data_IF_790939010870
#
_entry.id   IF_790939010870
#
_cell.length_a   1.000
_cell.length_b   1.000
_cell.length_c   1.000
_cell.angle_alpha   90.00
_cell.angle_beta   90.00
_cell.angle_gamma   90.00
#
_symmetry.space_group_name_H-M   'P 1'
#
loop_
_entity.id
_entity.type
_entity.pdbx_description
1 polymer ?
#
# COMPACT_ATOMS: atom_id res chain seq x y z
N UNK A 1 4.75 -54.96 -22.23
CA UNK A 1 4.42 -54.17 -22.32
C UNK A 1 5.61 -53.06 -22.10
N UNK A 2 5.13 -51.46 -22.79
CA UNK A 2 6.47 -50.77 -22.33
C UNK A 2 6.04 -50.08 -21.02
N UNK A 3 7.27 -50.43 -20.23
CA UNK A 3 7.23 -50.02 -18.45
C UNK A 3 7.99 -48.78 -18.10
N UNK A 4 8.47 -48.03 -19.27
CA UNK A 4 9.44 -47.04 -19.18
C UNK A 4 8.67 -45.79 -19.93
N UNK A 5 9.21 -44.36 -20.07
CA UNK A 5 9.18 -43.49 -21.22
C UNK A 5 10.35 -43.61 -21.94
N UNK A 6 9.90 -43.82 -23.50
CA UNK A 6 10.94 -43.53 -24.60
C UNK A 6 9.96 -42.93 -25.51
N UNK A 7 11.29 -42.41 -26.46
CA UNK A 7 11.01 -41.89 -27.71
C UNK A 7 11.21 -42.74 -29.07
N UNK A 8 10.44 -43.51 -29.86
CA UNK A 8 10.29 -43.87 -30.87
C UNK A 8 10.22 -43.04 -32.34
N UNK A 9 11.07 -43.22 -33.11
CA UNK A 9 10.72 -42.35 -34.34
C UNK A 9 9.97 -40.78 -34.35
N UNK A 10 10.37 -40.66 -33.10
CA UNK A 10 10.27 -38.90 -32.53
C UNK A 10 8.96 -38.66 -31.84
N UNK A 11 8.13 -39.92 -31.67
CA UNK A 11 7.03 -39.81 -30.82
C UNK A 11 7.43 -40.21 -29.52
N UNK A 12 6.88 -39.46 -28.28
CA UNK A 12 7.23 -39.66 -27.48
C UNK A 12 6.19 -41.35 -27.04
N UNK A 13 6.55 -42.42 -26.62
CA UNK A 13 6.13 -43.66 -25.90
C UNK A 13 6.22 -43.14 -24.48
N UNK A 14 4.65 -43.68 -24.14
CA UNK A 14 5.00 -44.01 -22.32
C UNK A 14 3.26 -44.70 -21.80
N UNK A 15 3.35 -45.44 -20.93
CA UNK A 15 2.57 -46.29 -20.10
C UNK A 15 1.35 -45.35 -19.61
N UNK A 16 -0.41 -46.08 -19.16
CA UNK A 16 -1.19 -45.30 -19.09
C UNK A 16 -0.98 -44.09 -18.09
N UNK A 17 -0.12 -44.84 -16.78
CA UNK A 17 0.42 -44.38 -15.25
C UNK A 17 0.94 -43.22 -14.90
N UNK A 18 1.85 -43.19 -16.62
CA UNK A 18 2.97 -42.34 -16.74
C UNK A 18 2.34 -40.85 -17.47
N UNK A 19 1.07 -41.19 -17.99
CA UNK A 19 0.49 -40.35 -19.34
C UNK A 19 -0.12 -39.03 -18.51
N UNK A 20 -0.14 -38.80 -17.60
CA UNK A 20 -0.50 -37.57 -16.81
C UNK A 20 0.62 -36.72 -16.48
N UNK A 21 1.65 -37.40 -16.23
CA UNK A 21 3.27 -36.35 -15.78
C UNK A 21 3.87 -36.02 -17.11
N UNK A 22 3.27 -37.19 -18.10
CA UNK A 22 4.27 -36.47 -19.46
C UNK A 22 3.82 -35.36 -20.19
N UNK A 23 2.04 -35.07 -19.80
CA UNK A 23 1.24 -34.23 -20.46
C UNK A 23 1.48 -32.68 -20.04
N UNK A 24 1.58 -33.16 -18.52
CA UNK A 24 1.94 -31.82 -17.39
C UNK A 24 3.38 -30.97 -18.02
N UNK A 25 4.53 -32.33 -18.10
CA UNK A 25 5.91 -32.07 -18.97
C UNK A 25 5.73 -31.35 -20.16
N UNK A 26 5.13 -31.66 -21.30
CA UNK A 26 4.99 -31.58 -22.42
C UNK A 26 4.14 -29.71 -22.13
N UNK A 27 3.36 -29.84 -21.67
CA UNK A 27 2.45 -28.55 -21.33
C UNK A 27 3.48 -27.28 -20.71
N UNK A 28 4.21 -28.00 -19.76
CA UNK A 28 5.30 -26.54 -19.21
C UNK A 28 6.09 -26.45 -20.12
N UNK A 29 7.26 -27.70 -21.02
CA UNK A 29 8.04 -27.22 -22.17
C UNK A 29 7.36 -26.36 -23.14
N UNK A 30 6.28 -26.62 -23.81
CA UNK A 30 6.05 -25.62 -24.89
C UNK A 30 5.58 -24.64 -24.43
N UNK A 31 5.12 -24.42 -23.07
CA UNK A 31 5.04 -22.90 -22.41
C UNK A 31 6.28 -22.25 -22.00
N UNK A 32 7.15 -22.92 -22.10
CA UNK A 32 8.88 -22.08 -21.81
C UNK A 32 8.88 -21.24 -23.39
N UNK A 33 8.90 -22.67 -24.46
CA UNK A 33 8.99 -22.15 -25.56
C UNK A 33 8.28 -21.18 -26.50
N UNK A 34 7.03 -21.14 -26.03
CA UNK A 34 6.25 -20.04 -26.19
C UNK A 34 6.52 -18.36 -25.93
N UNK A 35 7.17 -18.54 -24.43
CA UNK A 35 7.57 -17.56 -23.76
C UNK A 35 8.92 -17.26 -24.88
N UNK A 36 9.78 -17.67 -24.86
CA UNK A 36 11.47 -17.74 -25.21
C UNK A 36 10.75 -16.85 -26.56
N UNK A 37 10.01 -17.76 -27.51
CA UNK A 37 9.44 -17.01 -28.86
C UNK A 37 8.96 -15.87 -28.80
N UNK A 38 7.94 -15.55 -27.73
CA UNK A 38 7.34 -13.82 -27.54
C UNK A 38 8.36 -12.73 -27.07
N UNK A 39 9.22 -13.17 -25.94
CA UNK A 39 10.92 -12.66 -26.32
C UNK A 39 11.60 -12.23 -27.33
N UNK A 40 11.64 -13.52 -28.22
CA UNK A 40 11.63 -13.22 -29.70
C UNK A 40 11.65 -12.68 -30.83
N UNK A 41 9.99 -12.51 -30.59
CA UNK A 41 9.27 -11.95 -31.31
C UNK A 41 9.44 -10.13 -31.61
N UNK A 42 9.56 -9.60 -30.30
CA UNK A 42 10.23 -8.16 -30.28
C UNK A 42 11.49 -7.85 -31.19
N UNK A 43 11.47 -7.35 -32.32
CA UNK A 43 12.30 -6.55 -33.35
C UNK A 43 13.43 -6.70 -32.29
N UNK A 44 14.92 -7.32 -32.57
CA UNK A 44 15.67 -7.18 -32.13
C UNK A 44 16.77 -5.80 -31.61
N UNK A 45 16.37 -5.00 -32.54
CA UNK A 45 16.66 -3.49 -32.61
C UNK A 45 16.10 -2.49 -31.17
N UNK A 46 14.98 -3.15 -31.05
CA UNK A 46 14.42 -2.31 -30.00
C UNK A 46 14.78 -2.97 -28.46
N UNK A 47 14.78 -4.29 -28.69
CA UNK A 47 15.54 -5.34 -27.34
C UNK A 47 17.05 -4.42 -26.62
N UNK A 48 17.64 -4.51 -27.89
CA UNK A 48 19.00 -3.83 -27.66
C UNK A 48 19.44 -2.16 -27.50
N UNK A 49 18.73 -1.72 -27.96
CA UNK A 49 18.34 -0.25 -27.25
C UNK A 49 17.80 0.14 -26.01
N UNK A 50 16.92 -0.75 -25.24
CA UNK A 50 16.10 -1.20 -24.15
C UNK A 50 17.51 -1.55 -22.82
N UNK A 51 17.93 -2.49 -23.70
CA UNK A 51 18.80 -2.90 -22.34
C UNK A 51 20.08 -2.03 -22.80
N UNK A 52 20.97 -1.78 -23.53
CA UNK A 52 21.51 -0.55 -23.50
C UNK A 52 21.39 0.68 -22.85
N UNK A 53 19.87 1.07 -22.68
CA UNK A 53 19.87 2.10 -22.22
C UNK A 53 19.26 1.74 -20.45
N UNK A 54 18.85 0.98 -20.50
CA UNK A 54 18.88 -0.03 -18.81
C UNK A 54 20.55 -0.26 -18.10
N UNK A 55 21.32 -0.13 -18.71
CA UNK A 55 22.66 -1.20 -18.48
C UNK A 55 23.40 0.40 -18.34
N UNK A 56 22.78 1.57 -19.18
CA UNK A 56 23.74 3.01 -18.89
C UNK A 56 23.61 3.52 -17.69
N UNK A 57 24.22 4.46 -17.40
CA UNK A 57 24.83 5.49 -16.23
C UNK A 57 23.46 6.81 -15.96
N UNK A 58 23.12 6.89 -17.07
CA UNK A 58 21.86 7.70 -17.77
C UNK A 58 20.65 6.91 -16.67
N UNK A 59 20.44 5.11 -16.87
CA UNK A 59 19.07 4.89 -16.45
C UNK A 59 19.60 4.98 -14.57
N UNK A 60 20.67 4.45 -14.51
CA UNK A 60 20.88 4.84 -13.16
C UNK A 60 21.06 6.14 -12.70
N UNK A 61 21.30 6.82 -12.62
CA UNK A 61 21.13 8.52 -12.12
C UNK A 61 19.74 8.92 -12.62
N UNK A 62 18.69 8.53 -12.83
CA UNK A 62 17.27 8.25 -13.26
C UNK A 62 16.79 7.59 -12.18
N UNK A 63 17.16 6.79 -11.55
CA UNK A 63 16.66 5.99 -10.81
C UNK A 63 17.44 6.46 -8.92
N UNK A 64 18.32 6.82 -9.31
CA UNK A 64 19.10 7.48 -7.68
C UNK A 64 18.39 8.39 -7.98
N UNK A 65 18.14 9.62 -8.84
CA UNK A 65 17.25 10.44 -8.20
C UNK A 65 15.59 10.35 -7.58
N UNK A 66 15.15 9.58 -8.41
CA UNK A 66 14.23 8.49 -7.68
C UNK A 66 13.98 8.68 -6.23
N UNK A 67 14.72 7.73 -5.74
CA UNK A 67 15.48 7.21 -4.90
C UNK A 67 15.55 8.83 -3.86
N UNK A 68 16.33 9.19 -4.21
CA UNK A 68 16.54 10.48 -3.25
C UNK A 68 15.45 11.34 -3.28
N UNK A 69 14.92 11.65 -4.48
CA UNK A 69 13.70 12.41 -4.35
C UNK A 69 12.75 11.75 -2.95
N UNK A 70 12.35 10.43 -3.23
CA UNK A 70 11.55 9.84 -2.09
C UNK A 70 11.93 9.99 -0.59
N UNK A 71 13.23 9.52 -0.78
CA UNK A 71 13.70 9.81 0.75
C UNK A 71 13.74 11.16 1.52
N UNK A 72 13.84 11.82 0.76
CA UNK A 72 13.66 13.83 1.48
C UNK A 72 12.18 13.93 1.42
N UNK A 73 11.22 13.34 0.58
CA UNK A 73 9.66 13.58 0.94
C UNK A 73 9.24 12.82 1.78
N UNK A 74 9.88 11.43 2.47
CA UNK A 74 10.23 10.90 3.68
C UNK A 74 10.11 11.34 4.78
N UNK A 75 11.18 12.47 4.71
CA UNK A 75 11.56 12.94 6.34
C UNK A 75 11.37 13.88 6.07
N UNK A 76 10.60 15.22 4.90
CA UNK A 76 9.79 15.88 5.21
C UNK A 76 8.45 15.82 5.52
N UNK A 77 7.37 14.85 4.76
CA UNK A 77 6.20 14.23 5.60
C UNK A 77 6.35 14.08 7.10
N UNK A 78 7.68 13.44 7.85
CA UNK A 78 7.82 12.79 8.98
C UNK A 78 8.06 14.16 9.77
N UNK A 79 8.51 15.35 9.29
CA UNK A 79 8.48 16.70 10.07
C UNK A 79 7.26 17.08 10.10
N UNK A 80 6.45 17.06 9.14
CA UNK A 80 4.98 17.64 8.80
C UNK A 80 4.09 16.71 10.26
N UNK A 81 4.39 15.52 10.17
CA UNK A 81 3.64 15.05 11.27
C UNK A 81 3.95 15.03 12.76
N UNK A 82 4.80 15.30 12.83
CA UNK A 82 5.64 15.78 14.67
C UNK A 82 5.07 17.09 15.07
N UNK A 83 5.05 17.91 13.46
CA UNK A 83 4.94 18.98 13.88
C UNK A 83 3.01 19.81 13.88
N UNK A 84 2.15 18.84 13.20
CA UNK A 84 0.65 18.67 13.03
C UNK A 84 0.33 18.22 14.66
N UNK A 85 1.16 17.29 15.00
CA UNK A 85 0.74 16.49 16.55
C UNK A 85 0.87 17.75 17.73
N UNK A 86 2.19 18.50 17.24
CA UNK A 86 2.09 19.75 18.45
C UNK A 86 0.82 20.50 17.98
N UNK A 87 0.69 20.90 16.85
CA UNK A 87 -0.51 21.96 16.92
C UNK A 87 -1.84 21.33 17.82
N UNK A 88 -2.29 20.36 17.10
CA UNK A 88 -3.56 18.92 17.51
C UNK A 88 -3.45 19.10 18.96
N UNK A 89 -2.35 19.25 19.62
CA UNK A 89 -1.71 18.99 21.20
C UNK A 89 -2.08 20.43 21.72
N UNK A 90 -1.88 21.55 20.95
CA UNK A 90 -2.27 22.98 21.44
C UNK A 90 -3.61 23.63 20.93
N UNK A 91 -4.16 23.03 20.09
CA UNK A 91 -5.78 23.73 19.79
C UNK A 91 -6.55 22.32 20.83
N UNK A 92 -6.62 21.31 20.67
CA UNK A 92 -6.94 21.03 22.58
C UNK A 92 -7.01 21.09 23.23
N UNK A 93 -6.06 21.81 23.75
CA UNK A 93 -5.71 22.39 25.07
C UNK A 93 -6.17 23.92 25.14
N UNK A 94 -6.70 24.41 23.96
CA UNK A 94 -7.07 25.81 23.97
C UNK A 94 -8.64 25.29 24.10
N UNK A 95 -8.94 24.41 23.49
CA UNK A 95 -10.39 23.99 22.87
C UNK A 95 -10.83 23.48 24.96
N UNK A 96 -10.16 22.73 25.32
CA UNK A 96 -10.48 22.45 26.58
C UNK A 96 -10.73 23.60 28.06
N UNK A 97 -9.55 24.53 27.58
CA UNK A 97 -9.46 25.99 28.45
C UNK A 97 -10.51 26.99 27.83
N UNK A 98 -11.27 26.64 26.70
CA UNK A 98 -11.96 27.72 26.64
C UNK A 98 -13.98 27.16 26.99
N UNK A 99 -14.24 25.45 27.15
CA UNK A 99 -14.94 24.79 27.54
C UNK A 99 -14.80 24.85 28.94
N UNK A 100 -13.76 24.87 29.88
CA UNK A 100 -13.45 25.24 31.54
C UNK A 100 -14.54 26.68 31.72
N UNK A 101 -13.97 27.62 30.74
CA UNK A 101 -13.89 28.63 31.16
C UNK A 101 -15.77 29.33 30.87
N UNK A 102 -16.89 28.58 30.27
CA UNK A 102 -18.03 28.67 30.10
C UNK A 102 -18.83 27.58 30.39
N UNK A 103 -17.87 26.65 31.08
CA UNK A 103 -18.70 25.69 32.72
C UNK A 103 -18.35 26.87 33.87
N UNK A 104 -17.29 27.36 33.83
CA UNK A 104 -17.37 28.02 34.78
C UNK A 104 -18.08 29.43 35.37
N UNK A 105 -18.26 30.50 33.78
CA UNK A 105 -19.27 31.59 33.75
C UNK A 105 -20.62 30.83 33.66
N UNK A 106 -20.75 29.75 33.27
CA UNK A 106 -22.39 29.36 33.36
C UNK A 106 -23.07 28.57 35.17
N UNK A 107 -22.04 28.25 35.68
CA UNK A 107 -21.91 27.81 36.64
C UNK A 107 -22.31 29.62 38.06
N UNK A 108 -21.27 30.28 37.46
CA UNK A 108 -21.40 31.61 38.51
C UNK A 108 -22.92 32.26 37.93
N UNK A 109 -22.87 32.16 36.69
CA UNK A 109 -24.28 33.19 36.54
C UNK A 109 -25.60 32.03 37.00
N UNK A 110 -25.35 30.62 36.97
CA UNK A 110 -26.64 29.95 37.64
C UNK A 110 -26.24 30.66 39.48
N UNK A 111 -25.20 30.52 40.13
CA UNK A 111 -25.18 30.84 41.30
C UNK A 111 -26.12 32.23 41.44
N UNK A 112 -25.80 33.01 40.83
CA UNK A 112 -26.67 34.53 40.63
C UNK A 112 -27.71 34.32 40.37
N UNK A 113 -28.04 34.11 39.15
CA UNK A 113 -29.84 34.31 38.87
C UNK A 113 -30.31 33.00 38.76
N UNK A 114 -30.05 32.24 39.56
CA UNK A 114 -30.75 30.92 39.60
C UNK A 114 -31.04 30.68 38.32
N UNK A 115 -32.23 29.70 38.77
CA UNK A 115 -33.15 28.86 37.97
C UNK A 115 -34.34 29.85 36.94
N UNK A 116 -33.71 31.19 36.62
CA UNK A 116 -34.06 31.84 35.71
C UNK A 116 -32.94 31.93 34.51
N UNK A 117 -32.03 31.23 34.74
CA UNK A 117 -31.00 30.73 33.80
C UNK A 117 -31.18 30.04 32.47
N UNK A 118 -31.58 30.11 31.17
CA UNK A 118 -31.81 29.05 29.85
C UNK A 118 -30.64 27.95 30.65
N UNK A 119 -31.44 27.11 30.44
CA UNK A 119 -30.45 25.31 30.61
C UNK A 119 -29.76 25.15 29.18
N UNK A 120 -28.22 24.72 28.94
CA UNK A 120 -27.51 24.39 27.68
C UNK A 120 -27.70 23.07 27.79
N UNK A 121 -27.90 22.26 27.40
CA UNK A 121 -28.27 20.92 27.14
C UNK A 121 -26.33 20.40 27.15
N UNK A 122 -25.43 21.08 26.56
CA UNK A 122 -23.97 20.28 26.80
C UNK A 122 -23.77 20.39 28.32
N UNK A 123 -24.38 21.52 28.84
CA UNK A 123 -23.60 21.63 30.54
C UNK A 123 -24.54 20.77 31.17
N UNK A 124 -25.46 19.84 30.93
CA UNK A 124 -26.52 19.23 31.84
C UNK A 124 -25.51 17.77 31.89
N UNK A 125 -25.73 17.54 33.11
CA UNK A 125 -25.96 16.08 33.32
C UNK A 125 -27.01 15.35 32.96
N UNK A 126 -26.60 14.41 31.68
CA UNK A 126 -27.72 13.31 31.27
C UNK A 126 -27.94 12.02 32.11
N UNK A 127 -28.54 12.28 32.96
CA UNK A 127 -29.11 11.37 33.58
C UNK A 127 -30.01 9.79 33.13
N UNK A 128 -28.97 9.77 32.32
CA UNK A 128 -29.87 8.44 31.87
C UNK A 128 -29.68 6.95 32.72
N UNK A 129 -30.44 7.10 33.78
CA UNK A 129 -31.12 5.93 34.35
C UNK A 129 -31.21 4.56 33.97
N UNK A 130 -30.85 3.86 33.68
CA UNK A 130 -31.12 2.76 33.49
C UNK A 130 -32.22 1.90 34.51
#
# INVERSE_FOLDING_TARGET
GVHHMDVYDGVWVCNQAMLKSLVMLLREQLLKVAKAELVMATPQDQRDLLFKYMTSPKFAQKIQAICENTQAMKETLDSEKRSIQKNWKKRESEIEGIETQMINLYGELEGVVGKALPKVEAFELDYKRD
#
